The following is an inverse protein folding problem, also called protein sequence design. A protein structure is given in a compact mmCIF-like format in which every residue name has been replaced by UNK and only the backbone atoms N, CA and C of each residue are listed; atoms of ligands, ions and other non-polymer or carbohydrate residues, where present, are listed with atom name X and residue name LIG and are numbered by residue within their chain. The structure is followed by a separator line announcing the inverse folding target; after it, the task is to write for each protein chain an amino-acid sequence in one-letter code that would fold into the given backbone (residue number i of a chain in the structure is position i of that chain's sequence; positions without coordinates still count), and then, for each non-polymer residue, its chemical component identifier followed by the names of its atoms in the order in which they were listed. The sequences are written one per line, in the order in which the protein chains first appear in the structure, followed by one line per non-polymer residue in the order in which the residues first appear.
data_IF_530992472798
#
_entry.id   IF_530992472798
#
_cell.length_a   1.000
_cell.length_b   1.000
_cell.length_c   1.000
_cell.angle_alpha   90.00
_cell.angle_beta   90.00
_cell.angle_gamma   90.00
#
_symmetry.space_group_name_H-M   'P 1'
#
loop_
_entity.id
_entity.type
_entity.pdbx_description
1 polymer ?
#
# COMPACT_ATOMS: atom_id res chain seq x y z
N UNK A 1 -10.72 -37.57 2.78
CA UNK A 1 -9.61 -36.39 2.58
C UNK A 1 -10.10 -35.36 1.54
N UNK A 2 -10.06 -34.01 2.08
CA UNK A 2 -10.13 -33.10 0.74
C UNK A 2 -9.18 -33.18 -0.43
N UNK A 3 -9.96 -32.91 -1.68
CA UNK A 3 -8.75 -33.30 -2.77
C UNK A 3 -7.54 -32.29 -2.78
N UNK A 4 -6.32 -33.18 -3.12
CA UNK A 4 -5.08 -32.34 -3.26
C UNK A 4 -5.51 -31.34 -3.99
N UNK A 5 -4.98 -30.08 -3.10
CA UNK A 5 -5.15 -28.62 -3.80
C UNK A 5 -3.38 -28.16 -4.07
N UNK A 6 -3.28 -28.07 -5.28
CA UNK A 6 -1.77 -27.42 -5.88
C UNK A 6 -2.18 -25.43 -5.99
N UNK A 7 -0.83 -25.29 -5.08
CA UNK A 7 -1.02 -23.47 -5.63
C UNK A 7 0.62 -23.18 -6.24
N UNK A 8 0.58 -22.16 -7.17
CA UNK A 8 1.75 -21.38 -7.33
C UNK A 8 1.75 -20.13 -6.55
N UNK A 9 2.90 -20.05 -6.11
CA UNK A 9 3.15 -19.03 -5.20
C UNK A 9 4.61 -18.63 -5.90
N UNK A 10 4.72 -17.19 -5.72
CA UNK A 10 5.99 -16.19 -5.54
C UNK A 10 6.59 -16.29 -4.63
N UNK A 11 7.85 -17.00 -4.47
CA UNK A 11 8.67 -16.82 -2.78
C UNK A 11 9.45 -15.90 -3.12
N UNK A 12 9.45 -15.46 -1.36
CA UNK A 12 10.72 -14.51 -1.41
C UNK A 12 11.96 -14.66 -1.61
N UNK A 13 12.75 -14.93 -3.11
CA UNK A 13 13.57 -15.30 -3.47
C UNK A 13 13.68 -14.80 -5.06
N UNK A 14 15.46 -14.30 -5.33
CA UNK A 14 15.59 -13.82 -6.75
C UNK A 14 15.22 -15.35 -7.95
N UNK A 15 13.92 -15.57 -7.55
CA UNK A 15 13.33 -16.93 -8.65
C UNK A 15 12.59 -16.30 -9.71
N UNK A 16 12.52 -15.72 -10.98
CA UNK A 16 11.53 -15.32 -11.87
C UNK A 16 10.07 -16.58 -11.87
N UNK A 17 9.89 -17.39 -11.87
CA UNK A 17 9.34 -18.50 -11.73
C UNK A 17 8.68 -18.80 -10.87
N UNK A 18 6.84 -18.95 -10.68
CA UNK A 18 6.23 -19.29 -9.41
C UNK A 18 6.82 -21.16 -9.52
N UNK A 19 6.70 -21.34 -8.28
CA UNK A 19 7.17 -23.01 -7.55
C UNK A 19 5.74 -23.03 -7.04
N UNK A 20 5.10 -24.39 -7.47
CA UNK A 20 3.99 -25.07 -6.83
C UNK A 20 4.40 -25.83 -5.76
N UNK A 21 3.11 -26.22 -4.64
CA UNK A 21 3.36 -26.44 -3.19
C UNK A 21 2.15 -27.12 -3.20
N UNK A 22 1.91 -28.09 -2.46
CA UNK A 22 0.60 -28.58 -1.82
C UNK A 22 -0.30 -27.67 -0.66
N UNK A 23 -1.27 -27.11 -0.52
CA UNK A 23 -1.92 -26.73 0.53
C UNK A 23 -2.94 -27.71 1.21
N UNK A 24 -2.69 -27.81 2.43
CA UNK A 24 -3.36 -29.16 3.23
C UNK A 24 -4.86 -28.21 3.65
N UNK A 25 -4.82 -27.14 3.57
CA UNK A 25 -5.99 -26.64 4.01
C UNK A 25 -6.86 -26.43 3.25
N UNK A 26 -7.25 -27.01 1.79
CA UNK A 26 -7.74 -26.68 0.76
C UNK A 26 -7.06 -25.08 -0.47
N UNK A 27 -7.87 -24.82 -0.89
CA UNK A 27 -7.81 -23.99 -2.28
C UNK A 27 -7.11 -22.36 -1.26
N UNK A 28 -6.85 -21.78 -2.05
CA UNK A 28 -6.22 -20.48 -1.14
C UNK A 28 -6.45 -19.36 -1.67
N UNK A 29 -7.30 -18.01 -2.00
CA UNK A 29 -6.81 -16.75 -2.62
C UNK A 29 -5.63 -16.47 -3.01
N UNK A 30 -5.88 -15.62 -4.51
CA UNK A 30 -4.56 -15.04 -5.10
C UNK A 30 -3.89 -13.81 -4.17
N UNK A 31 -2.93 -13.32 -3.86
CA UNK A 31 -2.69 -12.14 -3.18
C UNK A 31 -2.38 -12.88 -1.41
N UNK A 32 -2.96 -14.28 -0.94
CA UNK A 32 -2.55 -14.75 0.49
C UNK A 32 -1.18 -14.41 0.84
N UNK A 33 -0.53 -14.33 1.60
CA UNK A 33 0.86 -14.70 2.11
C UNK A 33 0.64 -15.88 2.59
N UNK A 34 1.96 -16.86 2.18
CA UNK A 34 2.23 -18.35 3.35
C UNK A 34 3.46 -18.53 3.29
N UNK A 35 3.64 -18.90 4.24
CA UNK A 35 5.22 -19.55 4.44
C UNK A 35 5.38 -20.99 3.91
N UNK A 36 7.05 -21.25 3.48
CA UNK A 36 6.79 -22.36 2.15
C UNK A 36 8.71 -22.57 2.64
N UNK A 37 8.70 -23.89 2.35
CA UNK A 37 10.02 -24.62 2.54
C UNK A 37 10.75 -24.17 1.57
N UNK A 38 12.12 -23.38 1.23
CA UNK A 38 13.07 -23.12 0.29
C UNK A 38 14.52 -23.80 0.23
N UNK A 39 14.83 -25.08 -0.36
CA UNK A 39 15.65 -25.58 0.02
C UNK A 39 15.99 -25.87 1.70
N UNK A 40 17.19 -25.49 2.04
CA UNK A 40 16.99 -25.98 3.94
C UNK A 40 16.47 -24.84 4.45
N UNK A 41 15.74 -23.47 3.45
CA UNK A 41 15.43 -22.72 5.01
C UNK A 41 13.79 -22.53 4.51
N UNK A 42 13.58 -21.51 5.42
CA UNK A 42 11.67 -21.65 5.15
C UNK A 42 11.55 -20.12 5.03
N UNK A 43 10.62 -19.51 3.89
CA UNK A 43 10.55 -18.20 3.37
C UNK A 43 9.00 -18.00 3.24
N UNK A 44 8.85 -16.47 3.58
CA UNK A 44 7.20 -16.15 3.01
C UNK A 44 7.22 -16.12 1.10
N UNK A 45 6.03 -16.30 0.71
CA UNK A 45 5.37 -16.39 -0.49
C UNK A 45 4.39 -15.89 -0.44
N UNK A 46 4.17 -15.46 -2.03
CA UNK A 46 2.51 -14.78 -2.26
C UNK A 46 1.84 -15.81 -3.50
N UNK A 47 0.75 -16.33 -3.17
CA UNK A 47 0.24 -17.26 -4.06
C UNK A 47 -0.53 -16.30 -4.94
N UNK A 48 -0.27 -16.91 -6.16
CA UNK A 48 -0.60 -16.74 -7.43
C UNK A 48 -1.82 -17.30 -8.05
N UNK A 49 -2.37 -18.71 -7.34
CA UNK A 49 -3.70 -19.28 -7.51
C UNK A 49 -3.22 -20.61 -7.87
N UNK A 50 -4.47 -21.29 -8.17
CA UNK A 50 -4.29 -22.93 -8.62
C UNK A 50 -3.60 -23.08 -9.49
N UNK A 51 -2.34 -24.55 -9.09
CA UNK A 51 -2.12 -25.58 -9.94
C UNK A 51 -2.67 -26.48 -10.56
N UNK A 52 -3.12 -26.25 -11.23
CA UNK A 52 -4.06 -27.72 -11.74
C UNK A 52 -3.29 -28.84 -12.40
N UNK A 53 -2.15 -27.81 -13.09
CA UNK A 53 -1.19 -29.07 -13.41
C UNK A 53 0.20 -29.18 -12.83
N UNK A 54 -0.24 -30.09 -11.70
CA UNK A 54 1.37 -29.79 -10.68
C UNK A 54 2.26 -30.13 -11.60
N UNK A 55 3.39 -29.82 -11.92
CA UNK A 55 4.52 -31.50 -11.88
C UNK A 55 4.75 -32.77 -11.47
N UNK A 56 4.90 -33.70 -12.37
CA UNK A 56 4.66 -34.61 -11.93
C UNK A 56 5.92 -35.75 -11.65
N UNK A 57 6.80 -34.81 -12.31
CA UNK A 57 8.51 -35.50 -11.92
C UNK A 57 8.72 -35.39 -10.71
N UNK A 58 8.95 -34.34 -9.95
CA UNK A 58 9.07 -34.02 -8.94
C UNK A 58 8.53 -33.93 -7.80
N UNK A 59 9.03 -34.06 -6.53
CA UNK A 59 8.32 -34.35 -4.87
C UNK A 59 7.91 -33.09 -4.83
N UNK A 60 6.51 -33.14 -4.48
CA UNK A 60 5.74 -31.34 -4.60
C UNK A 60 5.99 -31.35 -2.73
N UNK A 61 6.23 -29.81 -2.10
CA UNK A 61 6.46 -30.04 -0.68
C UNK A 61 4.92 -29.18 -0.63
N UNK A 62 4.45 -29.64 1.26
CA UNK A 62 3.60 -28.78 1.59
C UNK A 62 3.55 -27.14 1.77
N UNK A 63 2.97 -26.24 1.83
CA UNK A 63 3.15 -25.34 2.46
C UNK A 63 3.11 -25.28 3.91
N UNK A 64 4.00 -24.30 4.85
CA UNK A 64 4.17 -24.95 6.21
C UNK A 64 2.74 -23.61 7.21
N UNK A 65 2.67 -22.98 6.77
CA UNK A 65 1.40 -22.07 7.29
C UNK A 65 0.98 -20.96 6.51
N UNK A 66 -0.21 -20.19 6.39
CA UNK A 66 -0.79 -19.05 6.05
C UNK A 66 -0.37 -17.91 7.04
N UNK A 67 0.33 -16.89 6.79
CA UNK A 67 0.71 -15.77 7.51
C UNK A 67 -0.38 -14.74 8.06
N UNK A 68 -0.76 -14.63 8.81
CA UNK A 68 -1.80 -14.34 9.60
C UNK A 68 -1.94 -12.75 10.15
N UNK A 69 -0.34 -12.21 9.84
CA UNK A 69 -0.25 -11.23 10.05
C UNK A 69 0.54 -10.49 8.74
N UNK A 70 -0.23 -10.84 7.51
CA UNK A 70 -0.43 -10.21 5.93
C UNK A 70 -1.30 -9.84 5.74
N UNK A 71 -2.59 -8.55 5.21
CA UNK A 71 -3.65 -8.60 4.62
C UNK A 71 -3.36 -9.35 3.33
N UNK A 72 -4.73 -9.86 3.08
CA UNK A 72 -4.85 -10.18 1.23
C UNK A 72 -4.64 -9.17 0.31
N UNK A 73 -3.58 -9.27 -0.77
CA UNK A 73 -3.70 -8.47 -1.66
C UNK A 73 -4.95 -8.72 -2.23
N UNK A 74 -5.74 -7.70 -2.85
CA UNK A 74 -6.55 -7.68 -4.21
C UNK A 74 -5.86 -7.88 -5.50
N UNK A 75 -7.34 -8.44 -5.91
CA UNK A 75 -6.81 -8.49 -7.45
C UNK A 75 -6.07 -7.86 -7.95
N UNK A 76 -6.45 -6.17 -8.18
CA UNK A 76 -6.42 -5.25 -9.00
C UNK A 76 -4.48 -5.12 -8.92
N UNK A 77 -4.59 -4.97 -7.19
CA UNK A 77 -2.69 -4.85 -6.95
C UNK A 77 -1.73 -5.68 -7.12
N UNK A 78 -2.67 -6.93 -7.03
CA UNK A 78 -1.92 -8.33 -7.77
C UNK A 78 -1.74 -8.13 -9.18
N UNK A 79 -2.20 -7.52 -9.92
CA UNK A 79 -2.23 -7.03 -11.11
C UNK A 79 -1.48 -6.26 -11.85
N UNK A 80 -1.44 -5.33 -10.77
CA UNK A 80 -0.37 -4.27 -10.41
C UNK A 80 1.02 -4.70 -10.23
N UNK A 81 1.61 -5.28 -9.15
CA UNK A 81 2.62 -5.77 -8.83
C UNK A 81 3.21 -7.29 -10.29
N UNK A 82 2.74 -7.68 -10.73
CA UNK A 82 2.66 -8.48 -11.75
C UNK A 82 3.18 -7.35 -13.24
N UNK A 83 2.32 -6.51 -13.56
CA UNK A 83 2.57 -5.89 -14.64
C UNK A 83 4.09 -4.51 -13.90
N UNK A 84 4.72 -4.49 -12.80
CA UNK A 84 6.08 -4.42 -12.31
C UNK A 84 6.98 -5.19 -12.29
N UNK A 85 6.29 -6.38 -12.34
CA UNK A 85 7.38 -7.82 -12.32
C UNK A 85 7.45 -7.46 -14.09
N UNK A 86 6.98 -7.84 -14.63
CA UNK A 86 7.02 -7.94 -16.38
C UNK A 86 7.94 -6.89 -16.51
N UNK A 87 7.26 -5.56 -16.73
CA UNK A 87 7.89 -4.18 -16.94
C UNK A 87 9.58 -3.69 -16.82
N UNK A 88 9.76 -4.36 -15.08
CA UNK A 88 11.17 -4.18 -14.95
C UNK A 88 12.04 -5.45 -14.80
N UNK A 89 11.63 -6.59 -15.65
CA UNK A 89 12.33 -7.77 -15.18
C UNK A 89 12.60 -8.00 -13.96
N UNK A 90 11.97 -7.92 -13.03
CA UNK A 90 12.29 -8.57 -11.87
C UNK A 90 11.40 -9.36 -11.21
N UNK A 91 12.02 -10.47 -10.17
CA UNK A 91 10.88 -11.09 -9.67
C UNK A 91 9.80 -10.78 -8.47
N UNK A 92 8.74 -11.08 -9.05
CA UNK A 92 7.58 -10.99 -8.22
C UNK A 92 7.75 -11.36 -6.78
N UNK A 93 8.21 -12.31 -6.50
CA UNK A 93 8.64 -12.48 -5.05
C UNK A 93 9.22 -11.76 -4.44
N UNK A 94 10.30 -10.47 -4.97
CA UNK A 94 10.99 -9.84 -4.56
C UNK A 94 10.24 -8.13 -4.30
N UNK A 95 9.18 -8.07 -5.14
CA UNK A 95 8.08 -7.15 -5.38
C UNK A 95 7.02 -6.96 -4.07
N UNK A 96 6.74 -7.84 -4.27
CA UNK A 96 5.50 -8.45 -3.32
C UNK A 96 5.43 -7.92 -1.99
N UNK A 97 6.73 -8.07 -1.72
CA UNK A 97 7.30 -7.49 0.20
C UNK A 97 6.92 -6.53 -0.01
N UNK A 98 7.44 -5.36 -0.65
CA UNK A 98 6.94 -4.23 -0.71
C UNK A 98 5.96 -3.75 -0.65
N UNK A 99 4.73 -4.10 -0.46
CA UNK A 99 3.53 -4.20 -0.39
C UNK A 99 2.98 -4.08 1.03
N UNK A 100 3.87 -4.50 1.98
CA UNK A 100 4.12 -5.19 3.69
C UNK A 100 4.95 -4.56 3.96
N UNK A 101 4.62 -3.85 5.44
CA UNK A 101 5.05 -3.25 6.51
C UNK A 101 6.32 -4.25 7.04
N UNK A 102 7.46 -3.43 7.04
CA UNK A 102 8.73 -3.78 7.57
C UNK A 102 8.74 -4.59 8.50
N UNK A 103 7.95 -4.20 9.66
CA UNK A 103 7.64 -5.53 10.47
C UNK A 103 6.64 -6.11 10.80
N UNK A 104 6.16 -7.12 11.50
CA UNK A 104 4.75 -7.82 11.73
C UNK A 104 4.20 -6.96 12.76
N UNK A 105 3.05 -7.07 12.75
CA UNK A 105 2.02 -6.49 13.27
C UNK A 105 2.40 -6.87 15.28
N UNK A 106 3.00 -6.50 15.62
CA UNK A 106 3.32 -6.61 17.33
C UNK A 106 1.60 -6.54 17.64
N UNK A 107 1.10 -6.98 18.69
CA UNK A 107 0.06 -6.45 20.00
C UNK A 107 0.78 -6.70 21.30
N UNK A 108 1.20 -5.31 21.56
CA UNK A 108 1.81 -4.94 22.81
C UNK A 108 2.91 -3.87 22.83
N UNK A 109 2.53 -2.93 24.00
CA UNK A 109 3.74 -1.80 24.00
C UNK A 109 3.33 -0.88 22.93
N UNK A 110 2.15 0.18 23.34
CA UNK A 110 2.59 1.87 23.01
C UNK A 110 4.10 2.37 23.51
N UNK A 111 4.53 2.75 22.72
CA UNK A 111 5.81 3.34 22.84
C UNK A 111 5.90 4.62 23.37
N UNK A 112 6.31 4.93 24.29
CA UNK A 112 6.20 6.45 24.90
C UNK A 112 6.76 7.89 23.89
N UNK A 113 6.85 7.82 22.46
CA UNK A 113 8.10 8.28 21.96
C UNK A 113 6.56 9.40 20.89
N UNK A 114 7.49 10.80 20.73
CA UNK A 114 6.92 11.58 20.39
C UNK A 114 6.26 11.51 19.10
N UNK A 115 4.97 11.71 18.53
CA UNK A 115 4.00 11.03 17.55
C UNK A 115 4.88 11.87 15.95
N UNK A 116 4.78 11.04 15.03
CA UNK A 116 5.22 11.48 14.18
C UNK A 116 4.45 12.79 13.16
N UNK A 117 3.29 12.67 13.65
CA UNK A 117 2.93 13.70 13.03
C UNK A 117 2.06 14.36 14.46
N UNK A 118 2.39 15.90 13.97
CA UNK A 118 1.58 16.62 15.29
C UNK A 118 0.39 16.27 15.08
N UNK A 119 -0.16 16.39 16.81
CA UNK A 119 -1.57 15.94 16.86
C UNK A 119 -2.09 17.47 16.76
N UNK A 120 -3.06 17.22 15.85
CA UNK A 120 -3.92 18.64 15.33
C UNK A 120 -5.53 17.65 15.84
N UNK A 121 -6.14 18.84 16.64
CA UNK A 121 -7.34 18.50 16.90
C UNK A 121 -8.55 19.21 16.29
N UNK A 122 -7.80 20.76 15.57
CA UNK A 122 -9.24 21.74 15.24
C UNK A 122 -8.74 22.10 14.15
N UNK A 123 -9.89 21.93 13.04
CA UNK A 123 -9.81 22.01 11.13
C UNK A 123 -9.13 23.54 11.46
N UNK A 124 -8.14 24.08 10.65
CA UNK A 124 -8.07 25.04 9.71
C UNK A 124 -9.04 25.22 9.22
N UNK A 125 -9.95 26.33 8.44
CA UNK A 125 -10.89 26.84 7.51
C UNK A 125 -10.23 26.99 6.15
N UNK A 126 -10.42 26.50 5.29
CA UNK A 126 -9.80 26.96 3.96
C UNK A 126 -10.18 28.43 3.67
N UNK A 127 -8.72 28.46 2.85
CA UNK A 127 -8.75 30.17 2.23
C UNK A 127 -9.65 29.64 1.36
N UNK A 128 -10.31 30.79 0.53
CA UNK A 128 -11.02 31.23 -0.34
C UNK A 128 -10.13 30.74 -2.00
N UNK A 129 -10.67 29.99 -2.57
CA UNK A 129 -10.41 29.47 -4.38
C UNK A 129 -10.30 30.52 -4.65
N UNK A 130 -9.14 30.66 -5.79
CA UNK A 130 -9.41 31.95 -7.17
C UNK A 130 -10.70 31.27 -8.10
N UNK A 131 -10.72 32.16 -9.04
CA UNK A 131 -11.85 31.61 -10.12
C UNK A 131 -11.35 30.56 -10.97
N UNK A 132 -9.62 30.68 -10.97
CA UNK A 132 -9.36 29.70 -11.94
C UNK A 132 -9.21 28.41 -11.13
N UNK A 133 -8.63 28.44 -10.16
CA UNK A 133 -8.84 27.21 -8.82
C UNK A 133 -9.72 26.66 -9.02
N UNK A 134 -10.92 27.38 -8.62
CA UNK A 134 -12.70 26.69 -8.93
C UNK A 134 -12.82 26.11 -10.08
N UNK A 135 -12.24 26.32 -11.68
CA UNK A 135 -12.57 25.90 -12.53
C UNK A 135 -11.78 24.43 -12.28
N UNK A 136 -10.54 24.34 -12.12
CA UNK A 136 -9.81 23.37 -11.99
C UNK A 136 -10.20 22.47 -11.36
N UNK A 137 -10.90 22.49 -10.18
CA UNK A 137 -11.46 21.70 -9.37
C UNK A 137 -12.33 20.88 -9.98
N UNK A 138 -13.48 21.66 -10.59
CA UNK A 138 -14.51 21.35 -11.20
C UNK A 138 -14.26 20.56 -12.41
N UNK A 139 -13.24 21.10 -13.24
CA UNK A 139 -12.84 20.44 -14.71
C UNK A 139 -11.93 18.77 -14.34
N UNK A 140 -11.90 18.71 -12.94
CA UNK A 140 -11.09 17.60 -12.39
C UNK A 140 -12.52 16.90 -12.22
N UNK A 141 -13.49 16.94 -11.23
CA UNK A 141 -14.48 16.37 -10.73
C UNK A 141 -15.31 16.09 -11.73
N UNK A 142 -15.09 16.54 -12.92
CA UNK A 142 -16.16 15.86 -14.46
C UNK A 142 -15.99 14.82 -15.10
N UNK A 143 -14.64 13.82 -14.42
CA UNK A 143 -14.35 12.83 -14.86
C UNK A 143 -14.11 11.83 -13.51
N UNK A 144 -15.47 11.49 -13.19
CA UNK A 144 -15.37 9.84 -11.73
C UNK A 144 -14.84 9.16 -12.45
N UNK A 145 -14.34 8.66 -13.20
CA UNK A 145 -13.41 7.43 -13.79
C UNK A 145 -11.90 8.22 -13.51
N UNK A 146 -11.22 6.99 -13.92
CA UNK A 146 -9.68 6.83 -13.67
C UNK A 146 -9.11 8.06 -15.45
N UNK A 147 -8.53 9.23 -14.45
CA UNK A 147 -8.23 10.73 -15.61
C UNK A 147 -6.79 10.82 -14.81
N UNK A 148 -5.91 11.10 -16.25
CA UNK A 148 -4.80 12.10 -15.52
C UNK A 148 -4.88 13.70 -16.06
N UNK A 149 -4.43 14.13 -14.82
CA UNK A 149 -4.27 15.55 -14.98
C UNK A 149 -3.02 16.38 -14.87
N UNK A 150 -2.85 17.31 -15.86
CA UNK A 150 -0.95 17.93 -15.59
C UNK A 150 -1.91 19.10 -15.09
N UNK A 151 -1.87 19.59 -13.24
CA UNK A 151 -1.85 20.71 -12.90
C UNK A 151 -0.38 21.61 -13.17
N UNK A 152 -0.53 22.63 -14.40
CA UNK A 152 0.60 23.39 -14.57
C UNK A 152 0.06 24.60 -13.77
N UNK A 153 1.90 25.24 -13.16
CA UNK A 153 1.26 26.82 -12.49
C UNK A 153 2.95 27.03 -11.57
N UNK A 154 3.40 28.01 -11.51
CA UNK A 154 4.66 28.34 -10.76
C UNK A 154 4.40 28.20 -9.77
N UNK A 155 5.53 28.27 -8.58
CA UNK A 155 5.39 28.13 -7.00
C UNK A 155 4.65 29.01 -6.86
N UNK A 156 3.69 28.84 -5.33
CA UNK A 156 2.83 30.16 -4.80
C UNK A 156 1.74 30.22 -5.37
N UNK A 157 1.44 29.42 -7.11
CA UNK A 157 0.12 30.01 -7.82
C UNK A 157 -1.26 28.86 -6.66
N UNK A 158 -0.73 28.59 -5.98
CA UNK A 158 -1.82 27.39 -4.56
C UNK A 158 -2.21 26.30 -5.45
N UNK A 159 -1.37 25.78 -6.53
CA UNK A 159 -1.68 24.49 -6.48
C UNK A 159 -1.65 23.02 -5.18
N UNK A 160 -1.32 23.34 -4.30
CA UNK A 160 -1.76 22.70 -3.35
C UNK A 160 -3.31 22.82 -2.18
N UNK A 161 -3.77 24.41 -2.87
CA UNK A 161 -4.89 24.31 -2.40
C UNK A 161 -5.63 23.45 -3.18
N UNK A 162 -5.77 23.81 -4.52
CA UNK A 162 -6.65 22.71 -5.22
C UNK A 162 -6.27 21.04 -4.59
N UNK A 163 -4.80 20.27 -4.73
CA UNK A 163 -4.81 19.08 -3.96
C UNK A 163 -5.80 18.77 -2.89
N UNK A 164 -5.98 20.30 -1.82
CA UNK A 164 -6.34 19.87 -0.60
C UNK A 164 -8.16 19.57 -0.97
N UNK A 165 -8.12 20.75 -1.65
CA UNK A 165 -9.87 20.42 -1.73
C UNK A 165 -10.31 19.32 -2.82
N UNK A 166 -9.91 18.89 -4.00
CA UNK A 166 -10.20 17.46 -3.99
C UNK A 166 -10.05 16.66 -3.36
N UNK A 167 -8.70 16.61 -2.10
CA UNK A 167 -8.73 15.82 -1.08
C UNK A 167 -9.72 15.60 -0.30
N UNK A 168 -10.60 16.50 -0.12
CA UNK A 168 -11.73 16.67 0.96
C UNK A 168 -12.91 16.16 0.34
N UNK A 169 -13.25 15.69 -1.41
CA UNK A 169 -14.53 15.77 -1.95
C UNK A 169 -13.83 14.01 -1.79
N UNK A 170 -12.70 13.42 -1.60
CA UNK A 170 -12.29 12.25 -1.64
C UNK A 170 -12.58 11.62 0.05
N UNK A 171 -12.36 12.17 0.85
CA UNK A 171 -12.51 12.02 1.81
C UNK A 171 -13.86 11.82 2.38
N UNK A 172 -14.52 13.34 2.15
CA UNK A 172 -16.14 13.22 1.87
C UNK A 172 -17.22 11.70 1.33
N UNK A 173 -16.21 10.95 0.58
CA UNK A 173 -16.61 9.99 -0.36
C UNK A 173 -15.83 8.76 0.45
N UNK A 174 -15.81 8.78 1.98
CA UNK A 174 -15.20 7.61 2.30
C UNK A 174 -14.17 7.22 1.69
N UNK A 175 -13.14 7.56 0.87
CA UNK A 175 -12.31 6.75 0.19
C UNK A 175 -11.06 7.08 0.78
N UNK A 176 -9.99 6.92 0.39
CA UNK A 176 -8.41 7.11 0.38
C UNK A 176 -7.67 7.90 -0.53
N UNK A 177 -6.78 8.40 -0.16
CA UNK A 177 -5.80 9.27 -0.77
C UNK A 177 -4.16 8.89 -0.59
N UNK A 178 -3.51 9.18 -1.67
CA UNK A 178 -2.32 9.30 -2.08
C UNK A 178 -1.49 10.31 -2.22
N UNK A 179 -1.01 10.99 -1.46
CA UNK A 179 0.16 12.08 -2.07
C UNK A 179 1.56 11.84 -2.37
N UNK A 180 1.96 11.48 -2.87
CA UNK A 180 3.78 11.30 -3.04
C UNK A 180 4.14 12.80 -3.42
N UNK A 181 5.19 13.14 -2.87
CA UNK A 181 6.25 13.94 -2.56
C UNK A 181 7.37 13.83 -2.99
N UNK A 182 8.28 14.63 -3.60
CA UNK A 182 9.57 14.02 -3.54
C UNK A 182 10.45 14.33 -1.93
N UNK A 183 11.10 13.17 -1.71
CA UNK A 183 11.69 12.83 -0.54
C UNK A 183 12.09 14.25 0.49
N UNK A 184 12.79 15.58 -0.24
CA UNK A 184 13.37 16.12 0.45
C UNK A 184 12.28 17.28 0.44
N UNK A 185 10.85 17.12 -0.08
CA UNK A 185 9.79 18.16 0.15
C UNK A 185 9.08 17.65 1.02
N UNK A 186 9.10 16.59 1.81
CA UNK A 186 8.35 15.55 2.94
C UNK A 186 8.89 16.61 4.26
N UNK A 187 8.60 17.88 4.03
CA UNK A 187 8.88 18.63 5.43
C UNK A 187 7.50 18.38 6.50
N UNK A 188 8.13 18.59 7.89
CA UNK A 188 7.28 19.45 8.86
C UNK A 188 6.32 19.83 8.64
N UNK A 189 6.53 21.00 8.05
CA UNK A 189 5.57 22.30 7.43
C UNK A 189 4.69 21.65 6.37
N UNK A 190 5.11 21.18 5.71
CA UNK A 190 3.40 19.98 4.72
C UNK A 190 2.76 19.44 5.37
N UNK A 191 3.21 18.50 6.02
CA UNK A 191 2.99 17.73 7.23
C UNK A 191 2.08 18.10 8.14
N UNK A 192 2.38 19.52 8.76
CA UNK A 192 1.35 20.35 9.49
C UNK A 192 0.33 20.41 8.47
N UNK A 193 0.28 21.22 7.62
CA UNK A 193 -0.86 22.06 6.80
C UNK A 193 -1.72 20.69 6.17
N UNK A 194 -1.29 19.47 5.66
CA UNK A 194 -2.23 18.47 5.69
C UNK A 194 -2.96 17.97 6.77
N UNK A 195 -2.08 18.47 8.08
CA UNK A 195 -2.98 17.92 9.71
C UNK A 195 -3.89 18.65 10.21
N UNK A 196 -3.36 19.73 9.52
CA UNK A 196 -4.22 21.27 9.86
C UNK A 196 -5.76 20.91 9.43
N UNK A 197 -5.36 20.94 7.99
CA UNK A 197 -7.04 20.82 6.93
C UNK A 197 -7.58 19.41 7.30
N UNK A 198 -6.98 17.91 7.68
CA UNK A 198 -7.90 16.78 7.83
C UNK A 198 -7.13 16.38 9.15
N UNK A 199 -7.68 16.77 10.59
CA UNK A 199 -7.38 16.32 11.85
C UNK A 199 -7.36 14.81 12.10
N UNK A 200 -6.46 14.18 12.31
CA UNK A 200 -6.18 13.25 12.61
C UNK A 200 -6.47 12.15 11.71
N UNK A 201 -6.66 12.48 10.17
CA UNK A 201 -6.70 11.68 8.98
C UNK A 201 -5.34 11.57 7.95
N UNK A 202 -4.07 12.16 8.28
CA UNK A 202 -2.96 11.79 8.12
C UNK A 202 -2.23 10.89 8.23
N UNK A 203 -1.53 9.86 7.57
CA UNK A 203 -0.48 9.24 7.90
C UNK A 203 0.98 9.28 6.87
N UNK A 204 1.97 9.17 7.23
CA UNK A 204 3.02 9.65 6.63
C UNK A 204 4.46 8.69 6.51
N UNK A 205 4.76 8.41 5.52
CA UNK A 205 5.89 7.20 5.16
C UNK A 205 6.95 7.76 4.11
N UNK A 206 7.92 7.23 4.70
CA UNK A 206 9.43 8.19 4.50
C UNK A 206 10.62 7.37 5.38
N UNK A 207 11.59 7.41 4.63
CA UNK A 207 13.33 6.92 5.08
C UNK A 207 13.40 6.86 6.27
N UNK A 208 13.38 8.51 6.75
CA UNK A 208 13.77 9.02 8.28
C UNK A 208 13.03 7.60 9.43
N UNK A 209 11.75 7.34 9.10
CA UNK A 209 10.78 6.91 9.96
C UNK A 209 11.25 5.20 10.64
N UNK A 210 11.56 5.03 11.70
CA UNK A 210 12.15 3.77 12.17
C UNK A 210 11.12 3.22 11.34
N UNK A 211 11.38 1.02 11.18
CA UNK A 211 10.22 0.44 10.87
C UNK A 211 8.91 0.33 11.69
N UNK A 212 9.07 0.36 13.35
CA UNK A 212 8.17 0.19 14.09
C UNK A 212 6.95 1.51 13.59
N UNK A 213 7.33 2.51 13.20
CA UNK A 213 6.85 4.05 12.59
C UNK A 213 6.24 3.26 11.56
N UNK A 214 7.32 3.30 10.60
CA UNK A 214 6.45 2.99 9.15
C UNK A 214 5.48 1.77 9.47
N UNK A 215 5.39 0.64 10.07
CA UNK A 215 4.58 -0.34 10.24
C UNK A 215 3.27 0.15 11.40
N UNK A 216 3.34 0.99 12.11
CA UNK A 216 2.19 1.53 12.50
C UNK A 216 1.13 3.05 11.76
N UNK A 217 1.87 3.48 10.59
CA UNK A 217 1.42 4.00 9.80
C UNK A 217 0.73 3.25 8.47
N UNK A 218 1.33 2.71 7.87
CA UNK A 218 0.96 1.45 7.31
C UNK A 218 -0.21 0.78 7.59
N UNK A 219 -0.23 0.31 8.76
CA UNK A 219 -2.06 -0.22 9.49
C UNK A 219 -2.82 0.76 9.84
N UNK A 220 -2.40 2.20 9.90
CA UNK A 220 -3.63 2.70 10.16
C UNK A 220 -4.02 3.46 9.16
N UNK A 221 -3.48 3.10 7.93
CA UNK A 221 -4.16 3.14 6.37
C UNK A 221 -4.65 1.71 5.94
N UNK A 222 -4.29 0.70 6.36
CA UNK A 222 -5.19 -0.67 6.25
C UNK A 222 -6.11 -0.75 6.73
N UNK A 223 -6.01 -0.84 8.06
CA UNK A 223 -7.44 -0.60 9.06
C UNK A 223 -8.11 0.20 8.75
N UNK A 224 -7.66 1.47 8.16
CA UNK A 224 -8.89 2.77 7.49
C UNK A 224 -9.33 3.50 9.02
N UNK A 225 -7.89 3.32 9.94
CA UNK A 225 -8.08 4.63 11.03
C UNK A 225 -7.85 6.26 10.61
N UNK A 226 -6.75 5.82 9.16
CA UNK A 226 -6.41 7.49 8.64
C UNK A 226 -6.76 7.44 6.84
N UNK A 227 -7.00 8.11 6.38
CA UNK A 227 -7.93 8.43 4.82
C UNK A 227 -6.46 9.10 4.18
N UNK A 228 -5.52 9.34 4.38
CA UNK A 228 -4.93 10.01 3.76
C UNK A 228 -3.32 9.93 3.90
N UNK A 229 -2.65 9.29 2.87
CA UNK A 229 -0.91 9.24 3.17
C UNK A 229 -0.55 9.57 2.50
N UNK A 230 1.03 10.48 2.81
CA UNK A 230 1.60 11.38 2.55
C UNK A 230 2.73 10.80 2.29
N UNK A 231 3.76 10.44 1.18
CA UNK A 231 4.93 9.72 1.49
C UNK A 231 6.15 10.29 0.13
N UNK A 232 6.96 9.83 -0.25
CA UNK A 232 7.67 9.32 -1.10
C UNK A 232 7.81 8.20 -1.89
N UNK A 233 8.16 7.76 -2.75
CA UNK A 233 8.43 7.11 -3.64
C UNK A 233 7.92 5.47 -2.97
N UNK A 234 8.27 5.12 -1.74
CA UNK A 234 8.15 3.87 -1.34
C UNK A 234 6.53 3.95 -0.73
N UNK A 235 5.91 5.01 -0.28
CA UNK A 235 4.67 4.93 -0.12
C UNK A 235 3.51 4.38 -1.44
N UNK A 236 4.08 4.62 -2.67
CA UNK A 236 2.83 3.97 -3.58
C UNK A 236 2.73 2.77 -3.28
N UNK A 237 3.97 2.14 -2.04
CA UNK A 237 3.14 0.44 -2.05
C UNK A 237 2.85 0.34 -1.39
N UNK A 238 2.06 0.78 -0.26
CA UNK A 238 0.80 1.12 0.86
C UNK A 238 -0.30 0.62 -0.07
N UNK A 239 -0.74 -0.74 0.58
CA UNK A 239 -2.01 -0.86 -0.26
C UNK A 239 -3.41 -0.05 0.41
N UNK A 240 -3.91 1.05 -0.19
CA UNK A 240 -4.98 1.65 -0.13
C UNK A 240 -6.45 1.26 0.00
N UNK A 241 -7.47 0.10 0.80
CA UNK A 241 -8.48 -0.44 0.23
C UNK A 241 -9.73 0.45 -0.20
N UNK A 242 -9.62 1.53 -0.15
CA UNK A 242 -10.93 2.56 0.04
C UNK A 242 -10.59 3.16 -1.07
#
# INVERSE_FOLDING_TARGET
MPPETFINVAVEAPIPQPLTYLSPQGPLPEGASVIVPLGHRKTRAIVLGPSPNPPKDIPIKSLLAVNPHRPLLHEDYMKWLEKLSQYYMYPLGLIAPLAFPPLEKKTGRKTRKKEVIPEVFSKVPPPPLTSEQKQVVQDILKFPNFSVHLLHGVTGSGKTEVYLQLLEKVIHEKKQALVLVPEISLTPQLILRFSQRFPQQVAVIHSHLTPREKTNQWWSMVDHKKSILIGARSALFCPLPK
#
